data_IF_868789401501
#
_entry.id   IF_868789401501
#
_cell.length_a   1.000
_cell.length_b   1.000
_cell.length_c   1.000
_cell.angle_alpha   90.00
_cell.angle_beta   90.00
_cell.angle_gamma   90.00
#
_symmetry.space_group_name_H-M   'P 1'
#
loop_
_entity.id
_entity.type
_entity.pdbx_description
1 polymer ?
#
# COMPACT_ATOMS: atom_id res chain seq x y z
N UNK A 1 24.91 -6.10 24.72
CA UNK A 1 24.87 -5.09 23.40
C UNK A 1 25.52 -6.74 22.23
N UNK A 2 23.80 -6.98 22.07
CA UNK A 2 23.71 -8.25 21.74
C UNK A 2 23.45 -8.25 20.16
N UNK A 3 23.30 -9.33 19.53
CA UNK A 3 23.47 -9.35 17.85
C UNK A 3 21.97 -9.32 17.12
N UNK A 4 21.26 -9.18 18.30
CA UNK A 4 19.86 -8.37 17.70
C UNK A 4 20.03 -6.65 17.44
N UNK A 5 20.30 -6.17 18.30
CA UNK A 5 20.82 -5.08 17.99
C UNK A 5 21.60 -4.41 17.03
N UNK A 6 22.36 -5.02 16.49
CA UNK A 6 22.98 -4.97 15.46
C UNK A 6 22.59 -5.39 14.20
N UNK A 7 21.93 -6.74 14.47
CA UNK A 7 20.59 -6.77 12.87
C UNK A 7 19.90 -5.65 12.83
N UNK A 8 19.18 -5.31 13.63
CA UNK A 8 18.07 -4.18 14.01
C UNK A 8 18.86 -3.07 12.93
N UNK A 9 19.75 -2.83 13.92
CA UNK A 9 21.10 -1.33 12.93
C UNK A 9 20.95 -1.27 11.33
N UNK A 10 21.66 -2.86 10.92
CA UNK A 10 21.62 -3.21 9.33
C UNK A 10 20.47 -3.06 8.54
N UNK A 11 19.07 -3.59 9.25
CA UNK A 11 17.89 -3.31 8.44
C UNK A 11 17.46 -1.79 8.08
N UNK A 12 17.68 -1.41 9.10
CA UNK A 12 17.46 -0.16 9.25
C UNK A 12 18.53 0.98 7.86
N UNK A 13 19.57 0.78 8.56
CA UNK A 13 20.43 1.37 7.51
C UNK A 13 20.44 0.81 5.90
N UNK A 14 19.75 -0.26 5.69
CA UNK A 14 19.10 -1.15 4.26
C UNK A 14 17.56 -0.17 4.17
N UNK A 15 16.66 -0.50 4.55
CA UNK A 15 15.80 0.64 4.59
C UNK A 15 15.94 2.03 4.10
N UNK A 16 16.83 2.55 5.01
CA UNK A 16 17.32 4.24 4.53
C UNK A 16 17.83 4.50 3.16
N UNK A 17 18.56 3.64 2.96
CA UNK A 17 19.39 3.78 1.65
C UNK A 17 18.20 3.26 0.15
N UNK A 18 17.14 2.58 0.65
CA UNK A 18 15.93 2.46 -0.09
C UNK A 18 15.18 4.23 -0.12
N UNK A 19 14.35 4.34 0.66
CA UNK A 19 14.27 5.33 0.90
C UNK A 19 14.81 6.55 0.09
N UNK A 20 16.17 6.75 -0.08
CA UNK A 20 16.82 7.99 -0.85
C UNK A 20 17.10 7.46 -1.60
N UNK A 21 16.61 6.24 -2.35
CA UNK A 21 16.33 5.45 -3.80
C UNK A 21 14.89 6.47 -4.17
N UNK A 22 13.81 5.98 -3.06
CA UNK A 22 12.43 6.37 -3.47
C UNK A 22 12.29 8.02 -3.44
N UNK A 23 13.01 8.62 -2.63
CA UNK A 23 13.10 9.95 -2.73
C UNK A 23 13.33 10.74 -4.54
N UNK A 24 14.75 9.86 -4.76
CA UNK A 24 15.10 10.34 -5.54
C UNK A 24 14.35 9.98 -6.84
N UNK A 25 13.61 8.74 -7.07
CA UNK A 25 12.42 8.43 -7.94
C UNK A 25 11.32 9.14 -8.12
N UNK A 26 11.19 9.21 -6.81
CA UNK A 26 9.77 10.73 -6.76
C UNK A 26 9.84 11.63 -7.25
N UNK A 27 10.91 12.18 -6.64
CA UNK A 27 11.81 13.52 -7.77
C UNK A 27 12.04 14.12 -9.01
N UNK A 28 12.44 12.50 -9.61
CA UNK A 28 12.51 12.20 -11.06
C UNK A 28 11.56 12.24 -11.82
N UNK A 29 10.02 12.06 -11.04
CA UNK A 29 8.58 12.01 -11.57
C UNK A 29 8.21 13.23 -11.74
N UNK A 30 8.14 13.81 -10.01
CA UNK A 30 8.13 15.22 -10.01
C UNK A 30 8.41 16.14 -11.31
N UNK A 31 9.67 16.27 -11.50
CA UNK A 31 10.27 17.32 -12.40
C UNK A 31 9.87 16.58 -13.79
N UNK A 32 9.51 15.28 -14.14
CA UNK A 32 8.95 15.24 -15.68
C UNK A 32 7.99 15.43 -16.16
N UNK A 33 7.80 16.27 -17.41
CA UNK A 33 6.47 16.16 -18.20
C UNK A 33 5.25 15.16 -18.09
N UNK A 34 4.34 15.74 -18.12
CA UNK A 34 3.13 14.82 -18.04
C UNK A 34 3.80 13.57 -18.78
N UNK A 35 3.80 13.55 -20.26
CA UNK A 35 3.72 12.69 -21.03
C UNK A 35 5.04 11.82 -21.09
N UNK A 36 5.98 11.69 -20.00
CA UNK A 36 7.74 11.89 -19.86
C UNK A 36 7.35 10.72 -18.43
N UNK A 37 6.01 10.87 -17.63
CA UNK A 37 5.94 10.43 -16.18
C UNK A 37 5.85 8.80 -16.55
N UNK A 38 5.43 8.42 -17.58
CA UNK A 38 4.82 7.20 -17.61
C UNK A 38 6.27 5.94 -17.56
N UNK A 39 7.34 6.56 -18.51
CA UNK A 39 8.76 5.87 -18.58
C UNK A 39 9.20 6.01 -17.21
N UNK A 40 9.18 6.59 -16.08
CA UNK A 40 9.69 6.67 -15.20
C UNK A 40 8.84 5.24 -13.48
N UNK A 41 8.19 5.63 -13.94
CA UNK A 41 6.90 4.67 -12.72
C UNK A 41 7.89 3.36 -12.53
N UNK A 42 8.48 2.37 -14.18
CA UNK A 42 8.43 1.05 -13.75
C UNK A 42 10.16 0.99 -12.45
N UNK A 43 11.07 2.11 -12.61
CA UNK A 43 12.04 2.36 -11.54
C UNK A 43 11.54 2.69 -10.17
N UNK A 44 10.32 3.62 -9.81
CA UNK A 44 9.47 3.72 -9.05
C UNK A 44 9.35 2.50 -8.16
N UNK A 45 8.61 2.07 -8.54
CA UNK A 45 7.63 0.84 -8.87
C UNK A 45 8.86 -0.25 -7.99
N UNK A 46 9.89 -0.90 -8.79
CA UNK A 46 10.72 -1.63 -8.77
C UNK A 46 11.73 -1.04 -7.35
N UNK A 47 11.17 -0.02 -7.14
CA UNK A 47 12.45 0.36 -5.72
C UNK A 47 11.60 0.08 -4.75
N UNK A 48 10.05 0.84 -5.04
CA UNK A 48 9.06 0.66 -3.73
C UNK A 48 8.64 -0.45 -3.42
N UNK A 49 8.58 -1.25 -4.38
CA UNK A 49 8.51 -2.94 -3.86
C UNK A 49 9.68 -3.55 -3.20
N UNK A 50 10.57 -3.06 -3.06
CA UNK A 50 11.63 -3.52 -2.03
C UNK A 50 11.50 -2.69 -0.81
N UNK A 51 11.18 -1.10 -0.68
CA UNK A 51 10.64 -0.45 0.47
C UNK A 51 9.83 -1.68 1.09
N UNK A 52 8.60 -2.14 0.58
CA UNK A 52 7.40 -2.65 1.15
C UNK A 52 7.99 -3.86 1.81
N UNK A 53 8.80 -4.40 1.23
CA UNK A 53 9.75 -5.58 1.72
C UNK A 53 9.94 -5.66 3.12
N UNK A 54 10.96 -4.31 3.40
CA UNK A 54 11.46 -4.10 4.46
C UNK A 54 10.68 -3.84 5.61
N UNK A 55 10.78 -4.67 7.39
CA UNK A 55 10.20 -3.63 8.09
C UNK A 55 10.52 -2.50 7.99
N UNK A 56 9.07 -1.88 8.75
CA UNK A 56 8.68 -0.04 8.74
C UNK A 56 8.55 0.60 7.09
N UNK A 57 8.72 -0.40 6.13
CA UNK A 57 8.32 0.14 4.78
C UNK A 57 7.05 0.78 4.36
N UNK A 58 5.76 0.21 4.95
CA UNK A 58 4.70 0.82 4.52
C UNK A 58 4.55 1.88 5.41
N UNK A 59 4.79 1.92 6.82
CA UNK A 59 4.75 3.81 7.22
C UNK A 59 6.14 4.44 6.38
N UNK A 60 6.91 4.07 5.78
CA UNK A 60 7.67 4.94 5.25
C UNK A 60 7.32 5.60 3.78
N UNK A 61 6.18 4.75 3.36
CA UNK A 61 5.36 4.97 2.16
C UNK A 61 4.33 5.55 2.38
N UNK A 62 3.79 5.57 3.68
CA UNK A 62 1.97 6.39 3.69
C UNK A 62 2.62 7.93 3.83
N UNK A 63 4.06 7.96 4.78
CA UNK A 63 4.78 9.31 4.96
C UNK A 63 4.67 10.12 3.92
N UNK A 64 4.94 9.02 2.76
CA UNK A 64 4.80 9.89 1.29
C UNK A 64 3.92 10.15 0.45
N UNK A 65 2.78 9.60 0.98
CA UNK A 65 0.87 9.28 -0.21
C UNK A 65 1.20 10.67 -0.63
N UNK A 66 0.75 11.89 0.02
CA UNK A 66 0.75 12.85 -0.75
C UNK A 66 1.74 13.31 -1.72
N UNK A 67 2.96 13.08 -1.98
CA UNK A 67 4.03 13.62 -2.27
C UNK A 67 4.04 12.50 -3.99
N UNK A 68 3.70 11.28 -3.65
CA UNK A 68 3.63 10.02 -4.56
C UNK A 68 2.40 10.76 -5.27
N UNK A 69 1.48 11.31 -4.65
CA UNK A 69 0.10 11.61 -5.63
C UNK A 69 0.46 12.50 -6.27
N UNK A 70 0.98 13.62 -6.03
CA UNK A 70 1.27 15.07 -6.29
C UNK A 70 2.06 14.97 -7.62
N UNK A 71 2.96 13.67 -7.74
CA UNK A 71 4.28 13.71 -8.45
C UNK A 71 3.45 12.74 -9.74
N UNK A 72 2.36 12.39 -9.45
CA UNK A 72 1.68 11.53 -9.85
C UNK A 72 1.72 10.17 -10.21
N UNK A 73 2.05 9.53 -9.80
CA UNK A 73 2.10 8.08 -9.79
C UNK A 73 0.90 7.57 -10.34
N UNK A 74 -0.25 7.52 -9.93
CA UNK A 74 -1.45 7.35 -10.05
C UNK A 74 -1.97 7.93 -11.95
N UNK A 75 -1.59 8.91 -12.49
CA UNK A 75 -2.03 9.51 -13.76
C UNK A 75 -1.73 8.66 -14.69
N UNK A 76 -3.24 8.60 -15.51
CA UNK A 76 -3.80 7.89 -16.19
C UNK A 76 -4.11 6.48 -15.88
N UNK A 77 -4.08 6.19 -15.13
CA UNK A 77 -4.37 5.07 -13.98
C UNK A 77 -6.66 4.55 -13.22
N UNK A 78 -6.82 4.04 -13.09
CA UNK A 78 -8.21 3.82 -12.69
C UNK A 78 -7.91 4.37 -10.92
N UNK A 79 -6.68 4.54 -10.64
CA UNK A 79 -5.84 5.09 -9.06
C UNK A 79 -6.10 6.00 -8.93
N UNK A 80 -6.57 6.91 -9.90
CA UNK A 80 -6.02 8.21 -10.41
C UNK A 80 -6.96 8.96 -9.32
N UNK A 81 -8.32 8.71 -9.60
CA UNK A 81 -9.31 9.18 -8.68
C UNK A 81 -9.98 8.32 -7.41
N UNK A 82 -9.44 8.46 -5.92
CA UNK A 82 -10.00 7.46 -5.05
C UNK A 82 -11.37 7.76 -4.61
N UNK A 83 -12.41 8.51 -5.12
CA UNK A 83 -13.41 8.68 -5.34
C UNK A 83 -14.80 6.98 -6.40
N UNK A 84 -13.63 6.57 -7.03
CA UNK A 84 -14.16 5.86 -8.33
C UNK A 84 -13.77 4.25 -7.47
N UNK A 85 -13.07 4.44 -6.69
CA UNK A 85 -12.81 2.86 -6.57
C UNK A 85 -13.58 2.40 -5.83
N UNK A 86 -13.53 0.76 -6.00
CA UNK A 86 -14.71 -0.59 -5.64
C UNK A 86 -13.62 -1.00 -4.98
N UNK A 87 -13.90 -1.64 -3.40
CA UNK A 87 -13.16 -2.26 -2.76
C UNK A 87 -13.56 -3.71 -3.01
N UNK A 88 -14.40 -3.87 -3.86
CA UNK A 88 -14.05 -5.72 -4.45
C UNK A 88 -13.38 -5.81 -5.90
N UNK A 89 -12.72 -4.88 -6.08
CA UNK A 89 -11.57 -4.87 -6.74
C UNK A 89 -10.23 -5.21 -6.13
N UNK A 90 -9.99 -4.83 -4.76
CA UNK A 90 -8.94 -4.84 -4.03
C UNK A 90 -8.09 -6.09 -4.15
N UNK A 91 -9.01 -7.23 -3.54
CA UNK A 91 -8.46 -8.68 -3.92
C UNK A 91 -7.80 -8.65 -5.34
N UNK A 92 -8.41 -8.22 -6.46
CA UNK A 92 -7.93 -8.94 -7.77
C UNK A 92 -6.38 -8.37 -8.17
N UNK A 93 -6.45 -6.77 -7.61
CA UNK A 93 -5.20 -6.19 -7.49
C UNK A 93 -3.94 -6.31 -6.85
N UNK A 94 -4.27 -7.02 -5.43
CA UNK A 94 -3.43 -7.45 -4.32
C UNK A 94 -3.14 -8.60 -4.88
N UNK A 95 -4.00 -10.02 -5.53
CA UNK A 95 -3.55 -10.95 -5.74
C UNK A 95 -2.72 -10.82 -6.83
N UNK A 96 -2.47 -10.00 -7.70
CA UNK A 96 -2.24 -10.06 -9.05
C UNK A 96 -0.76 -10.09 -9.15
N UNK A 97 -0.47 -11.36 -10.19
CA UNK A 97 0.74 -11.61 -10.56
C UNK A 97 1.73 -10.66 -11.20
N UNK A 98 1.05 -9.44 -11.43
CA UNK A 98 2.15 -8.36 -11.83
C UNK A 98 2.25 -7.27 -10.55
N UNK A 99 3.88 -7.11 -10.48
CA UNK A 99 3.98 -6.32 -9.76
C UNK A 99 3.97 -4.98 -9.92
N UNK A 100 3.28 -3.97 -10.80
CA UNK A 100 2.95 -2.61 -10.68
C UNK A 100 1.72 -2.68 -10.12
N UNK A 101 1.16 -3.96 -10.52
CA UNK A 101 -0.69 -3.62 -10.38
C UNK A 101 -0.39 -3.93 -8.28
N UNK A 102 0.46 -4.89 -7.78
CA UNK A 102 0.58 -5.11 -6.39
C UNK A 102 0.76 -3.34 -5.79
N UNK A 103 1.52 -2.78 -5.98
CA UNK A 103 2.51 -1.66 -5.98
C UNK A 103 1.33 -0.70 -5.85
N UNK A 104 0.96 -0.52 -7.04
CA UNK A 104 -0.49 1.13 -7.12
C UNK A 104 -1.31 0.44 -6.31
N UNK A 105 -1.93 -0.35 -6.06
CA UNK A 105 -2.84 -0.78 -5.04
C UNK A 105 -2.36 -0.66 -3.66
N UNK A 106 -0.94 -1.14 -3.61
CA UNK A 106 -0.38 -0.38 -1.73
C UNK A 106 -0.71 1.13 -1.46
N UNK A 107 -0.20 1.49 -2.30
CA UNK A 107 -0.27 2.92 -2.43
C UNK A 107 -1.30 3.76 -2.49
N UNK A 108 -2.30 3.42 -3.61
CA UNK A 108 -3.66 3.78 -3.19
C UNK A 108 -3.90 3.56 -1.88
N UNK A 109 -4.19 2.18 -1.07
CA UNK A 109 -4.78 1.78 0.25
C UNK A 109 -3.87 2.80 1.41
N UNK A 110 -2.30 2.77 1.13
CA UNK A 110 -1.76 3.71 2.08
C UNK A 110 -2.07 5.04 1.74
N UNK A 111 -2.38 5.87 1.35
CA UNK A 111 -2.70 7.21 0.76
C UNK A 111 -4.41 7.60 1.41
N UNK A 112 -5.06 6.37 1.35
CA UNK A 112 -6.43 6.65 2.13
C UNK A 112 -6.53 6.22 3.56
N UNK A 113 -5.20 5.75 3.89
CA UNK A 113 -5.01 5.53 5.37
C UNK A 113 -4.38 6.78 5.81
N UNK A 114 -3.26 7.06 4.90
CA UNK A 114 -2.76 8.74 5.47
C UNK A 114 -3.75 9.75 5.36
N UNK A 115 -5.07 9.52 4.81
CA UNK A 115 -6.03 10.64 4.97
C UNK A 115 -6.75 9.94 6.27
N UNK A 116 -7.07 8.96 6.57
CA UNK A 116 -8.12 8.98 7.83
C UNK A 116 -7.25 8.78 9.05
N UNK A 117 -5.60 8.64 8.99
CA UNK A 117 -4.71 9.06 10.13
C UNK A 117 -4.69 10.85 10.17
N UNK A 118 -4.99 11.53 9.23
CA UNK A 118 -5.05 13.39 9.08
C UNK A 118 -3.52 13.48 8.81
N UNK A 119 -2.41 12.64 8.01
CA UNK A 119 -1.11 12.76 7.69
C UNK A 119 -1.52 13.39 6.17
N UNK A 120 -2.53 13.66 5.52
CA UNK A 120 -2.46 13.94 4.34
C UNK A 120 -4.69 14.32 3.88
N UNK A 121 -4.64 15.80 3.78
CA UNK A 121 -5.77 16.35 3.61
C UNK A 121 -6.27 16.43 1.97
N UNK A 122 -6.41 15.29 1.67
CA UNK A 122 -7.25 15.26 0.28
C UNK A 122 -8.62 15.99 -0.13
N UNK A 123 -8.52 17.03 -1.26
CA UNK A 123 -9.64 17.90 -1.44
C UNK A 123 -10.99 17.37 -2.07
N UNK A 124 -10.89 15.97 -2.29
CA UNK A 124 -12.27 15.22 -2.92
C UNK A 124 -12.74 14.10 -2.06
N UNK A 125 -11.84 13.76 -1.72
CA UNK A 125 -11.86 12.20 -0.42
C UNK A 125 -12.01 13.07 1.24
N UNK A 126 -12.61 12.95 1.85
CA UNK A 126 -13.11 12.79 3.34
C UNK A 126 -12.07 11.57 4.21
N UNK A 127 -11.39 11.89 5.38
CA UNK A 127 -11.00 10.51 6.30
C UNK A 127 -12.28 9.40 6.56
N UNK A 128 -13.34 9.69 6.84
CA UNK A 128 -14.49 9.30 6.71
C UNK A 128 -14.96 8.52 5.56
N UNK A 129 -14.90 8.56 4.30
CA UNK A 129 -15.19 8.18 3.10
C UNK A 129 -13.78 7.27 2.94
N UNK A 130 -12.52 7.86 3.34
CA UNK A 130 -11.11 6.47 3.41
C UNK A 130 -11.20 5.59 4.44
N UNK A 131 -11.80 5.88 5.55
CA UNK A 131 -12.04 5.05 6.49
C UNK A 131 -12.97 3.59 6.51
N UNK A 132 -14.25 4.06 5.45
CA UNK A 132 -15.36 3.40 5.31
C UNK A 132 -14.79 2.47 4.04
N UNK A 133 -14.25 3.24 3.13
CA UNK A 133 -13.51 2.22 2.07
C UNK A 133 -12.19 1.44 2.67
N UNK A 134 -11.70 1.71 3.56
CA UNK A 134 -10.52 0.76 3.97
C UNK A 134 -10.96 -0.55 4.55
N UNK A 135 -12.50 -0.30 5.90
CA UNK A 135 -13.12 -1.09 6.42
C UNK A 135 -13.51 -2.20 5.26
N UNK A 136 -14.39 -2.04 4.30
CA UNK A 136 -14.82 -2.65 2.93
C UNK A 136 -13.33 -3.65 2.57
N UNK A 137 -12.51 -2.98 2.69
CA UNK A 137 -11.40 -3.64 2.29
C UNK A 137 -10.92 -4.97 2.75
N UNK A 138 -10.51 -4.33 3.97
CA UNK A 138 -10.55 -5.20 5.29
C UNK A 138 -11.63 -6.79 4.69
N UNK A 139 -12.53 -6.16 4.74
CA UNK A 139 -13.34 -7.23 5.36
C UNK A 139 -13.74 -8.25 4.26
N UNK A 140 -13.17 -7.70 2.72
CA UNK A 140 -13.51 -8.59 1.33
C UNK A 140 -11.63 -9.61 1.53
N UNK A 141 -10.69 -8.88 2.01
CA UNK A 141 -9.60 -9.68 2.53
C UNK A 141 -9.29 -10.29 3.45
N UNK A 142 -10.21 -10.82 4.57
CA UNK A 142 -10.22 -11.58 5.81
C UNK A 142 -9.05 -12.87 5.28
N UNK A 143 -9.21 -13.62 4.26
CA UNK A 143 -8.12 -14.72 3.68
C UNK A 143 -7.14 -14.16 3.99
N UNK A 144 -6.89 -12.91 3.26
CA UNK A 144 -5.35 -12.54 3.35
C UNK A 144 -4.52 -12.05 4.87
N UNK A 145 -5.77 -10.81 5.40
CA UNK A 145 -5.45 -11.13 6.83
C UNK A 145 -5.22 -11.82 7.39
N UNK A 146 -5.33 -13.27 7.59
CA UNK A 146 -5.25 -14.20 8.42
C UNK A 146 -4.22 -15.28 7.52
N UNK A 147 -3.83 -15.36 6.51
CA UNK A 147 -2.49 -16.02 5.50
C UNK A 147 -3.45 -17.37 5.43
N UNK A 148 -4.80 -17.28 5.55
CA UNK A 148 -5.84 -18.32 5.00
C UNK A 148 -5.48 -18.46 3.43
N UNK A 149 -4.15 -18.55 2.38
CA UNK A 149 -3.81 -18.46 1.66
C UNK A 149 -3.89 -19.45 0.35
N UNK A 150 -4.15 -19.78 -0.72
CA UNK A 150 -4.25 -20.39 -1.64
C UNK A 150 -3.32 -19.99 -2.76
N UNK A 151 -3.71 -20.87 -3.76
CA UNK A 151 -2.97 -21.32 -5.35
C UNK A 151 -2.35 -19.89 -5.55
N UNK A 152 -3.58 -18.14 -5.30
CA UNK A 152 -2.66 -17.15 -5.95
C UNK A 152 -1.84 -16.64 -5.06
N UNK A 153 -1.88 -16.79 -4.13
CA UNK A 153 -0.44 -16.44 -2.95
C UNK A 153 1.05 -17.19 -3.64
N UNK A 154 1.24 -18.60 -3.70
CA UNK A 154 2.12 -19.66 -4.35
C UNK A 154 2.42 -18.66 -5.93
N UNK A 155 1.58 -18.66 -6.21
CA UNK A 155 2.25 -17.92 -8.12
C UNK A 155 2.41 -16.55 -7.49
N UNK A 156 2.34 -15.50 -6.71
CA UNK A 156 2.47 -14.27 -6.11
C UNK A 156 4.10 -14.58 -5.47
N UNK A 157 4.19 -15.47 -5.25
CA UNK A 157 5.62 -15.72 -4.38
C UNK A 157 5.58 -14.47 -3.42
N UNK A 158 6.52 -13.24 -3.59
CA UNK A 158 7.62 -12.57 -2.67
C UNK A 158 6.41 -11.25 -2.72
N UNK A 159 5.19 -11.06 -3.99
CA UNK A 159 4.02 -10.32 -4.21
C UNK A 159 3.05 -10.68 -2.70
N UNK A 160 3.19 -11.90 -2.30
CA UNK A 160 1.94 -12.34 -1.63
C UNK A 160 2.38 -11.70 -0.18
N UNK A 161 3.52 -11.81 0.23
CA UNK A 161 4.17 -11.15 1.28
C UNK A 161 4.02 -9.45 1.66
N UNK A 162 3.89 -8.57 0.50
CA UNK A 162 3.15 -6.96 0.29
C UNK A 162 2.02 -7.16 0.43
N UNK A 163 1.23 -7.67 -0.11
CA UNK A 163 -0.27 -7.31 0.01
C UNK A 163 -1.06 -8.22 1.66
N UNK A 164 -0.15 -9.63 2.20
CA UNK A 164 -0.81 -9.32 3.58
C UNK A 164 -0.48 -8.64 4.18
N UNK A 165 1.44 -8.15 4.44
CA UNK A 165 1.96 -7.09 5.25
C UNK A 165 0.98 -5.31 5.05
N UNK A 166 0.53 -5.71 4.08
CA UNK A 166 -0.72 -4.04 3.69
C UNK A 166 -1.60 -3.87 3.98
N UNK A 167 -2.38 -5.41 4.40
CA UNK A 167 -3.83 -6.07 4.63
C UNK A 167 -3.50 -5.39 6.20
N UNK A 168 -2.78 -6.28 6.96
CA UNK A 168 -2.16 -6.39 8.33
C UNK A 168 -1.77 -4.82 8.53
N UNK A 169 -0.85 -4.26 8.11
CA UNK A 169 -0.65 -2.83 8.20
C UNK A 169 -2.15 -1.95 8.64
N UNK A 170 -2.87 -1.72 7.45
CA UNK A 170 -4.65 -1.17 7.14
C UNK A 170 -4.99 -1.75 8.77
N UNK A 171 -5.09 -2.97 8.68
CA UNK A 171 -6.46 -3.64 10.03
C UNK A 171 -5.49 -3.20 11.55
N UNK A 172 -4.13 -2.66 11.62
CA UNK A 172 -3.54 -2.39 13.15
C UNK A 172 -4.20 -1.21 12.89
N UNK A 173 -4.20 -0.03 12.23
CA UNK A 173 -4.97 1.54 12.28
C UNK A 173 -5.89 2.02 12.01
N UNK A 174 -6.75 0.69 11.28
CA UNK A 174 -8.59 1.07 11.18
C UNK A 174 -8.74 0.71 12.61
N UNK A 175 -8.27 -0.40 13.23
CA UNK A 175 -8.91 -1.23 14.35
C UNK A 175 -9.55 -2.68 14.07
N UNK A 176 -9.26 -3.53 14.67
CA UNK A 176 -9.73 -5.33 14.01
C UNK A 176 -10.87 -5.69 14.49
N UNK A 177 -11.65 -4.61 15.31
CA UNK A 177 -13.23 -4.31 15.77
C UNK A 177 -13.95 -4.45 14.69
N UNK A 178 -13.95 -3.18 14.22
CA UNK A 178 -14.29 -3.54 12.72
C UNK A 178 -14.57 -4.13 11.70
N UNK A 179 -13.57 -5.11 11.48
CA UNK A 179 -13.07 -6.42 10.93
C UNK A 179 -13.75 -7.69 11.03
N UNK A 180 -13.97 -7.64 12.90
CA UNK A 180 -14.22 -8.79 13.51
C UNK A 180 -16.16 -8.54 13.38
N UNK A 181 -16.50 -7.84 13.61
CA UNK A 181 -18.09 -7.05 13.45
C UNK A 181 -18.53 -8.20 11.53
N UNK A 182 -17.63 -7.48 10.69
CA UNK A 182 -17.95 -7.75 10.00
C UNK A 182 -17.81 -9.88 9.50
N UNK A 183 -17.08 -9.79 9.69
CA UNK A 183 -16.81 -11.78 10.20
C UNK A 183 -18.13 -12.04 10.36
N UNK A 184 -18.36 -11.30 11.65
CA UNK A 184 -19.80 -12.06 12.35
C UNK A 184 -21.39 -12.27 11.39
N UNK A 185 -21.09 -10.77 10.53
CA UNK A 185 -22.24 -10.58 9.61
C UNK A 185 -22.38 -12.26 8.40
N UNK A 186 -21.10 -12.18 7.72
CA UNK A 186 -20.82 -13.22 7.19
C UNK A 186 -21.33 -14.62 7.56
N UNK A 187 -20.75 -14.87 8.80
CA UNK A 187 -21.11 -16.32 9.01
C UNK A 187 -22.84 -16.73 9.38
N UNK A 188 -23.38 -15.67 9.83
CA UNK A 188 -24.99 -15.51 10.35
C UNK A 188 -25.92 -15.30 8.85
N UNK A 189 -25.15 -14.91 7.89
CA UNK A 189 -25.81 -14.80 6.37
C UNK A 189 -25.76 -16.15 5.76
#
# INVERSE_FOLDING_TARGET
MSDEQAATQVADANLDKLLDRLDDAIQALEESRSFAKAGKLPKLFSIARRVLLQPGGFEAVEARAERLERAGVFEGTDWADPAILLPALSTWSLQSPNSDTVVIEAFSELRLLAIVRGLYFHPSFSAEQAHHYLTQVLAINLGLLFGLGGEAEREQGKLALISQGLVQYVAAHIGYEHVIDSLIEEIWR
#
